data_IF_488815629753
#
_entry.id   IF_488815629753
#
_cell.length_a   1.000
_cell.length_b   1.000
_cell.length_c   1.000
_cell.angle_alpha   90.00
_cell.angle_beta   90.00
_cell.angle_gamma   90.00
#
_symmetry.space_group_name_H-M   'P 1'
#
loop_
_entity.id
_entity.type
_entity.pdbx_description
1 polymer ?
#
# COMPACT_ATOMS: atom_id res chain seq x y z
N UNK A 1 -10.42 21.68 -5.27
CA UNK A 1 -9.78 22.84 -6.27
C UNK A 1 -8.62 23.27 -5.95
N UNK A 2 -7.69 23.83 -6.57
CA UNK A 2 -6.67 24.64 -6.54
C UNK A 2 -6.28 25.54 -5.43
N UNK A 3 -7.63 25.85 -4.76
CA UNK A 3 -7.27 27.05 -3.75
C UNK A 3 -7.41 26.22 -2.32
N UNK A 4 -7.45 25.04 -2.50
CA UNK A 4 -7.69 24.00 -1.29
C UNK A 4 -6.15 23.55 -0.47
N UNK A 5 -5.34 23.75 -2.21
CA UNK A 5 -3.51 23.61 -1.92
C UNK A 5 -2.78 24.20 -2.26
N UNK A 6 -3.21 25.60 -1.75
CA UNK A 6 -2.02 26.57 -1.83
C UNK A 6 -1.06 26.14 -0.66
N UNK A 7 0.05 25.66 -1.34
CA UNK A 7 1.24 25.26 -0.53
C UNK A 7 1.89 26.98 0.59
N UNK A 8 1.78 26.38 1.77
CA UNK A 8 2.35 27.82 2.25
C UNK A 8 3.55 28.65 1.24
N UNK A 9 3.76 30.04 1.96
CA UNK A 9 5.51 30.45 0.96
C UNK A 9 6.11 29.41 1.73
N UNK A 10 7.14 29.93 0.66
CA UNK A 10 8.26 29.01 1.24
C UNK A 10 8.97 29.49 2.06
N UNK A 11 8.96 30.78 2.44
CA UNK A 11 9.77 31.12 3.47
C UNK A 11 8.62 30.13 5.27
N UNK A 12 6.84 29.97 4.88
CA UNK A 12 6.45 29.48 6.00
C UNK A 12 6.64 27.96 6.08
N UNK A 13 7.79 27.51 5.23
CA UNK A 13 7.93 26.27 5.80
C UNK A 13 8.92 25.77 6.95
N UNK A 14 9.37 26.69 7.35
CA UNK A 14 10.37 26.50 8.39
C UNK A 14 9.41 26.93 9.40
N UNK A 15 8.10 27.23 9.47
CA UNK A 15 7.18 27.71 10.42
C UNK A 15 6.46 26.83 10.48
N UNK A 16 6.23 25.74 9.57
CA UNK A 16 4.72 25.39 9.25
C UNK A 16 5.39 23.58 9.92
N UNK A 17 6.74 23.32 10.25
CA UNK A 17 6.87 22.38 10.79
C UNK A 17 6.05 22.91 12.54
N UNK A 18 5.02 22.35 13.13
CA UNK A 18 4.52 22.79 14.09
C UNK A 18 5.60 23.09 14.84
N UNK A 19 5.61 24.41 15.38
CA UNK A 19 6.18 25.19 16.79
C UNK A 19 6.69 23.74 17.48
N UNK A 20 7.16 22.80 17.23
CA UNK A 20 8.18 22.08 18.17
C UNK A 20 8.87 23.21 18.99
N UNK A 21 8.61 23.25 19.89
CA UNK A 21 8.68 24.20 21.16
C UNK A 21 10.23 25.22 20.39
N UNK A 22 9.96 26.42 20.31
CA UNK A 22 10.85 27.33 19.94
C UNK A 22 11.98 27.15 20.67
N UNK A 23 11.68 26.91 21.95
CA UNK A 23 13.31 27.05 23.05
C UNK A 23 13.82 25.37 22.80
N UNK A 24 13.08 23.86 22.48
CA UNK A 24 13.79 22.97 22.08
C UNK A 24 13.49 22.40 20.87
N UNK A 25 14.09 22.70 19.41
CA UNK A 25 13.72 22.59 18.39
C UNK A 25 14.31 20.86 18.40
N UNK A 26 13.34 20.21 18.15
CA UNK A 26 13.71 18.58 17.70
C UNK A 26 14.24 18.77 16.87
N UNK A 27 15.61 18.45 16.31
CA UNK A 27 16.72 17.87 15.29
C UNK A 27 16.13 19.00 14.18
N UNK A 28 16.02 20.58 14.08
CA UNK A 28 17.01 21.49 13.21
C UNK A 28 18.17 20.60 13.15
N UNK A 29 18.66 19.93 12.20
CA UNK A 29 19.94 19.73 11.59
C UNK A 29 19.83 21.03 10.68
N UNK A 30 20.24 21.81 11.38
CA UNK A 30 20.79 23.10 11.00
C UNK A 30 22.52 23.10 11.37
N UNK A 31 23.40 23.40 10.34
CA UNK A 31 25.03 23.52 10.47
C UNK A 31 25.23 24.56 11.56
N UNK A 32 24.44 24.90 12.02
CA UNK A 32 24.49 26.19 12.89
C UNK A 32 24.33 25.81 14.42
N UNK A 33 23.25 25.02 14.50
CA UNK A 33 22.25 24.51 15.92
C UNK A 33 23.58 23.07 16.57
N UNK A 34 23.86 23.33 17.44
CA UNK A 34 24.06 21.79 18.58
C UNK A 34 23.04 21.52 18.69
N UNK A 35 23.28 19.71 17.99
CA UNK A 35 22.60 18.56 17.78
C UNK A 35 22.50 18.33 19.34
N UNK A 36 21.59 18.62 19.56
CA UNK A 36 21.20 17.92 20.92
C UNK A 36 20.79 15.98 20.45
N UNK A 37 21.74 15.61 20.47
CA UNK A 37 21.87 14.34 20.31
C UNK A 37 21.06 13.14 21.12
N UNK A 38 21.51 13.94 22.54
CA UNK A 38 20.59 12.97 23.62
C UNK A 38 19.59 12.88 23.52
N UNK A 39 18.68 14.45 23.47
CA UNK A 39 17.27 14.48 23.08
C UNK A 39 16.62 13.36 22.12
N UNK A 40 16.81 13.79 21.21
CA UNK A 40 17.13 13.13 19.37
C UNK A 40 16.53 11.36 19.99
N UNK A 41 17.99 10.78 20.00
CA UNK A 41 17.84 9.53 20.52
C UNK A 41 16.59 9.07 21.22
N UNK A 42 16.63 9.50 22.61
CA UNK A 42 16.16 8.98 23.68
C UNK A 42 14.88 9.51 23.43
N UNK A 43 14.17 10.67 22.76
CA UNK A 43 12.71 10.70 21.96
C UNK A 43 12.79 9.75 20.83
N UNK A 44 13.61 9.16 20.18
CA UNK A 44 12.57 8.35 19.04
C UNK A 44 13.20 6.97 19.77
N UNK A 45 14.45 6.32 20.77
CA UNK A 45 13.69 5.42 20.96
C UNK A 45 13.06 4.55 22.19
N UNK A 46 12.42 5.88 22.47
CA UNK A 46 11.59 5.86 23.80
C UNK A 46 10.32 5.14 23.67
N UNK A 47 9.92 4.36 24.79
CA UNK A 47 8.36 3.61 24.65
C UNK A 47 7.04 4.26 24.52
N UNK A 48 7.22 5.12 25.03
CA UNK A 48 6.21 6.10 24.66
C UNK A 48 5.66 6.45 23.63
N UNK A 49 6.71 7.07 23.04
CA UNK A 49 6.37 7.64 21.37
C UNK A 49 6.27 6.22 20.64
N UNK A 50 6.71 5.08 20.63
CA UNK A 50 6.47 3.94 20.13
C UNK A 50 4.82 3.66 20.39
N UNK A 51 4.32 4.03 21.69
CA UNK A 51 2.78 3.88 21.69
C UNK A 51 1.87 4.75 20.71
N UNK A 52 2.45 6.01 20.80
CA UNK A 52 1.39 7.15 20.13
C UNK A 52 2.26 6.93 18.85
N UNK A 53 3.15 6.20 17.85
CA UNK A 53 3.01 5.52 16.14
C UNK A 53 1.75 4.72 16.40
N UNK A 54 2.03 3.85 17.05
CA UNK A 54 0.71 2.77 16.84
C UNK A 54 -0.65 3.44 17.17
N UNK A 55 -1.11 4.31 18.11
CA UNK A 55 -2.25 4.96 18.16
C UNK A 55 -2.61 5.86 16.58
N UNK A 56 -1.52 6.30 16.10
CA UNK A 56 -1.42 7.58 15.43
C UNK A 56 -1.79 6.26 13.97
N UNK A 57 -1.58 5.20 13.84
CA UNK A 57 -1.49 4.22 12.99
C UNK A 57 -2.86 3.56 12.94
N UNK A 58 -3.93 3.16 14.03
CA UNK A 58 -4.75 3.09 14.35
C UNK A 58 -5.76 4.25 14.06
N UNK A 59 -5.82 5.53 14.67
CA UNK A 59 -6.62 6.55 13.90
C UNK A 59 -6.55 6.67 12.68
N UNK A 60 -5.53 6.72 11.87
CA UNK A 60 -5.35 6.37 10.38
C UNK A 60 -6.15 5.37 9.45
N UNK A 61 -6.08 3.99 10.23
CA UNK A 61 -7.48 3.22 9.72
C UNK A 61 -8.79 3.58 10.59
N UNK A 62 -9.33 4.02 11.03
CA UNK A 62 -10.59 4.36 11.60
C UNK A 62 -10.98 5.85 10.50
N UNK A 63 -10.18 6.39 10.28
CA UNK A 63 -10.03 7.78 8.84
C UNK A 63 -10.32 6.90 7.59
N UNK A 64 -9.61 5.89 7.41
CA UNK A 64 -10.07 5.36 6.01
C UNK A 64 -11.39 4.66 6.09
N UNK A 65 -11.89 4.58 7.07
CA UNK A 65 -13.24 2.96 7.41
C UNK A 65 -14.20 4.79 6.59
N UNK A 66 -13.45 5.43 7.80
CA UNK A 66 -15.13 6.49 7.88
C UNK A 66 -15.21 7.08 6.46
N UNK A 67 -14.51 7.63 5.55
CA UNK A 67 -13.73 8.79 4.62
C UNK A 67 -13.80 7.60 3.30
N UNK A 68 -13.25 6.44 3.58
CA UNK A 68 -12.98 6.21 2.17
C UNK A 68 -13.23 4.60 1.70
N UNK A 69 -14.05 4.06 2.67
CA UNK A 69 -14.66 2.91 2.45
C UNK A 69 -13.62 1.79 3.09
N UNK A 70 -12.72 1.77 3.98
CA UNK A 70 -11.80 1.27 4.15
C UNK A 70 -10.47 0.88 3.52
N UNK A 71 -9.40 0.16 4.01
CA UNK A 71 -8.18 -0.12 3.55
C UNK A 71 -8.36 -0.82 2.10
N UNK A 72 -9.29 -1.18 1.97
CA UNK A 72 -8.86 -2.35 0.64
C UNK A 72 -10.15 -1.92 0.08
N UNK A 73 -10.64 -2.50 -1.00
CA UNK A 73 -11.60 -3.15 -1.72
C UNK A 73 -11.98 -4.46 -2.30
N UNK A 74 -12.66 -5.08 -1.94
CA UNK A 74 -12.97 -6.55 -2.63
C UNK A 74 -13.77 -6.59 -3.54
N UNK A 75 -13.38 -7.60 -5.31
CA UNK A 75 -14.72 -7.68 -5.83
C UNK A 75 -13.91 -9.08 -6.34
N UNK A 76 -15.50 -9.78 -6.15
CA UNK A 76 -15.49 -11.59 -6.24
C UNK A 76 -14.75 -11.93 -5.09
N UNK A 77 -15.12 -12.19 -3.79
CA UNK A 77 -14.29 -12.44 -2.28
C UNK A 77 -14.41 -14.03 -2.44
N UNK A 78 -15.17 -14.69 -3.15
CA UNK A 78 -15.20 -16.20 -3.46
C UNK A 78 -14.42 -16.71 -4.85
N UNK A 79 -13.43 -16.21 -5.15
CA UNK A 79 -12.88 -16.62 -6.41
C UNK A 79 -11.21 -17.33 -6.06
N UNK A 80 -11.12 -18.08 -6.58
CA UNK A 80 -9.90 -19.35 -6.28
C UNK A 80 -8.50 -18.31 -7.06
N UNK A 81 -8.48 -17.14 -7.86
CA UNK A 81 -7.94 -16.55 -8.85
C UNK A 81 -7.60 -14.96 -8.01
N UNK A 82 -6.88 -14.24 -7.64
CA UNK A 82 -6.89 -13.15 -7.24
C UNK A 82 -5.72 -12.29 -7.98
N UNK A 83 -6.06 -11.07 -8.35
CA UNK A 83 -4.77 -9.59 -8.66
C UNK A 83 -5.42 -9.11 -7.20
N UNK A 84 -4.01 -8.72 -7.01
CA UNK A 84 -3.62 -7.62 -5.72
C UNK A 84 -3.12 -6.71 -6.31
N UNK A 85 -3.77 -5.71 -6.43
CA UNK A 85 -3.11 -4.31 -6.98
C UNK A 85 -3.57 -2.86 -5.84
N UNK A 86 -2.47 -2.03 -6.40
CA UNK A 86 -2.33 -1.05 -5.97
C UNK A 86 -2.04 0.30 -6.54
N UNK A 87 -2.77 1.54 -6.64
CA UNK A 87 -2.41 2.78 -7.00
C UNK A 87 -2.90 2.65 -8.78
N UNK A 88 -2.14 2.67 -9.69
CA UNK A 88 -2.68 2.60 -11.20
C UNK A 88 -2.73 1.56 -11.54
N UNK A 89 -2.22 0.44 -11.43
CA UNK A 89 -2.34 -1.04 -11.65
C UNK A 89 -3.69 -1.63 -11.15
N UNK A 90 -4.84 -0.85 -10.60
CA UNK A 90 -5.86 -1.08 -10.04
C UNK A 90 -6.94 -0.70 -10.94
N UNK A 91 -6.85 0.09 -12.33
CA UNK A 91 -7.76 -0.11 -13.36
C UNK A 91 -7.20 -0.88 -14.00
N UNK A 92 -6.03 -1.47 -14.55
CA UNK A 92 -5.86 -2.43 -15.42
C UNK A 92 -5.77 -4.18 -15.00
N UNK A 93 -5.95 -4.12 -13.53
CA UNK A 93 -7.11 -5.31 -13.02
C UNK A 93 -7.83 -5.22 -13.13
N UNK A 94 -8.86 -4.26 -12.66
CA UNK A 94 -10.19 -4.20 -12.84
C UNK A 94 -10.95 -4.42 -13.82
N UNK A 95 -9.91 -4.23 -15.27
CA UNK A 95 -10.20 -4.52 -16.85
C UNK A 95 -10.15 -5.96 -17.41
N UNK A 96 -9.20 -6.52 -16.34
CA UNK A 96 -9.12 -7.55 -16.64
C UNK A 96 -10.23 -8.96 -15.72
N UNK A 97 -10.81 -8.07 -14.73
CA UNK A 97 -11.60 -9.03 -13.70
C UNK A 97 -12.79 -8.87 -14.72
N UNK A 98 -13.28 -8.16 -15.13
CA UNK A 98 -14.19 -7.76 -16.07
C UNK A 98 -14.18 -8.43 -17.47
N UNK A 99 -12.73 -8.57 -18.00
CA UNK A 99 -12.86 -9.72 -19.54
C UNK A 99 -13.07 -10.75 -19.13
N UNK A 100 -11.88 -11.67 -17.94
CA UNK A 100 -12.27 -13.15 -17.49
C UNK A 100 -13.51 -13.05 -17.21
N UNK A 101 -14.30 -12.04 -16.15
CA UNK A 101 -15.97 -12.81 -15.99
C UNK A 101 -16.71 -13.17 -17.67
N UNK A 102 -16.53 -11.77 -18.50
CA UNK A 102 -16.83 -12.06 -20.11
C UNK A 102 -17.07 -13.44 -20.60
N UNK A 103 -16.04 -14.25 -19.97
CA UNK A 103 -15.13 -15.43 -20.38
C UNK A 103 -15.42 -16.27 -19.75
N UNK A 104 -16.59 -16.16 -18.42
CA UNK A 104 -17.10 -17.11 -17.96
C UNK A 104 -16.02 -18.06 -16.40
N UNK A 105 -14.94 -16.80 -16.23
CA UNK A 105 -14.07 -17.10 -15.45
C UNK A 105 -14.20 -16.59 -14.32
N UNK A 106 -14.42 -16.48 -13.07
CA UNK A 106 -14.18 -15.46 -11.76
C UNK A 106 -12.98 -15.85 -11.33
N UNK A 107 -12.45 -14.12 -11.34
CA UNK A 107 -11.34 -13.66 -10.47
C UNK A 107 -11.42 -12.64 -9.98
N UNK A 108 -10.80 -12.64 -8.89
CA UNK A 108 -10.75 -11.71 -7.64
C UNK A 108 -9.76 -10.63 -7.25
N UNK A 109 -10.33 -10.03 -7.27
CA UNK A 109 -9.77 -8.26 -6.97
C UNK A 109 -9.95 -7.84 -5.67
N UNK A 110 -8.16 -7.67 -5.34
CA UNK A 110 -8.53 -7.13 -3.86
C UNK A 110 -7.80 -5.66 -4.76
N UNK A 111 -8.05 -4.30 -4.09
CA UNK A 111 -7.55 -2.73 -4.28
C UNK A 111 -6.75 -2.69 -2.49
N UNK A 112 -5.64 -2.30 -3.12
CA UNK A 112 -4.94 -2.05 -1.47
C UNK A 112 -5.11 -0.69 -1.45
N UNK A 113 -5.71 0.26 -0.63
CA UNK A 113 -5.91 1.63 -0.37
C UNK A 113 -5.30 2.66 0.13
N UNK A 114 -3.87 1.28 1.07
CA UNK A 114 -3.59 2.27 2.14
C UNK A 114 -2.23 0.81 2.30
N UNK A 115 -0.79 1.54 2.02
CA UNK A 115 0.17 1.15 2.21
C UNK A 115 0.51 1.06 3.79
N UNK A 116 0.40 2.12 4.69
CA UNK A 116 0.48 2.39 6.02
C UNK A 116 -0.25 3.35 6.57
N UNK A 117 -1.40 2.64 7.56
CA UNK A 117 -1.14 1.08 7.81
C UNK A 117 -1.32 0.02 7.07
N UNK A 118 -1.06 -0.75 6.75
CA UNK A 118 -0.89 -2.02 5.88
C UNK A 118 -2.43 -2.96 6.15
N UNK A 119 -3.24 -3.14 5.08
CA UNK A 119 -3.89 -3.60 5.72
C UNK A 119 -4.04 -5.20 5.73
N UNK A 120 -3.54 -5.88 6.33
CA UNK A 120 -2.96 -7.16 6.82
C UNK A 120 -4.16 -8.29 7.15
N UNK A 121 -5.00 -8.02 8.00
CA UNK A 121 -5.88 -9.10 8.35
C UNK A 121 -7.25 -8.99 7.37
N UNK A 122 -7.42 -7.89 7.29
CA UNK A 122 -8.33 -7.44 5.46
C UNK A 122 -8.23 -8.63 4.35
N UNK A 123 -6.20 -8.41 4.34
CA UNK A 123 -6.22 -9.04 3.24
C UNK A 123 -6.29 -10.76 3.13
N UNK A 124 -5.81 -11.00 4.34
CA UNK A 124 -5.85 -12.61 4.74
C UNK A 124 -7.34 -12.91 4.92
N UNK A 125 -7.97 -12.41 5.05
CA UNK A 125 -9.72 -12.52 5.02
C UNK A 125 -10.18 -12.45 3.65
N UNK A 126 -9.90 -11.42 2.71
CA UNK A 126 -10.08 -11.46 1.28
C UNK A 126 -9.80 -12.90 0.57
N UNK A 127 -8.65 -13.10 1.07
CA UNK A 127 -8.08 -14.02 -0.04
C UNK A 127 -8.17 -15.30 0.86
N UNK A 128 -8.91 -15.53 1.77
CA UNK A 128 -8.82 -16.96 2.42
C UNK A 128 -8.93 -18.59 1.45
N UNK A 129 -10.26 -18.69 0.75
CA UNK A 129 -9.98 -19.32 -0.61
C UNK A 129 -9.15 -19.44 -1.85
N UNK A 130 -7.93 -18.72 -1.55
CA UNK A 130 -7.54 -18.27 -2.89
C UNK A 130 -6.57 -19.53 -2.85
N UNK A 131 -6.56 -19.64 -4.45
CA UNK A 131 -5.09 -20.33 -4.83
C UNK A 131 -4.06 -19.80 -5.24
N UNK A 132 -4.46 -19.08 -6.16
CA UNK A 132 -3.43 -18.08 -6.99
C UNK A 132 -3.33 -16.34 -6.42
N UNK A 133 -2.48 -15.88 -6.31
CA UNK A 133 -2.21 -14.70 -6.61
C UNK A 133 -1.81 -13.93 -7.30
N UNK A 134 -1.88 -12.97 -8.16
CA UNK A 134 -1.28 -12.49 -8.80
C UNK A 134 -0.83 -10.44 -8.56
N UNK A 135 0.22 -10.06 -8.27
CA UNK A 135 0.15 -8.37 -7.99
C UNK A 135 0.99 -7.84 -9.06
N UNK A 136 0.64 -7.15 -10.19
CA UNK A 136 0.88 -5.90 -10.93
C UNK A 136 1.76 -5.05 -10.48
N UNK A 137 2.29 -4.30 -10.55
CA UNK A 137 2.94 -3.39 -10.34
C UNK A 137 3.44 -2.06 -10.93
N UNK A 138 3.05 -0.70 -10.82
CA UNK A 138 4.26 0.31 -11.77
C UNK A 138 5.66 0.59 -10.42
N UNK A 139 6.07 -0.69 -10.59
CA UNK A 139 7.82 0.00 -9.52
C UNK A 139 8.33 -1.41 -10.28
N UNK A 140 9.79 -1.09 -10.29
CA UNK A 140 10.66 -2.30 -10.61
C UNK A 140 11.14 -2.90 -9.53
N UNK A 141 10.61 -2.84 -8.39
CA UNK A 141 11.36 -3.62 -6.91
C UNK A 141 10.14 -4.71 -6.44
N UNK A 142 8.59 -4.67 -7.06
CA UNK A 142 8.05 -5.45 -6.58
C UNK A 142 7.78 -5.24 -4.79
N UNK A 143 7.49 -3.84 -4.63
CA UNK A 143 7.25 -3.52 -3.40
C UNK A 143 5.92 -4.16 -2.72
N UNK A 144 4.76 -4.23 -3.40
CA UNK A 144 3.64 -4.69 -3.14
C UNK A 144 3.62 -6.37 -3.15
N UNK A 145 4.06 -6.66 -3.74
CA UNK A 145 4.43 -8.42 -3.88
C UNK A 145 5.24 -8.62 -2.99
N UNK A 146 6.71 -8.41 -2.11
CA UNK A 146 7.51 -8.40 -0.94
C UNK A 146 6.55 -8.06 0.24
N UNK A 147 5.94 -7.32 0.48
CA UNK A 147 5.05 -6.91 1.26
C UNK A 147 3.78 -7.69 1.65
N UNK A 148 3.29 -8.30 0.50
CA UNK A 148 2.61 -9.40 0.86
C UNK A 148 2.79 -10.87 1.07
N UNK A 149 4.07 -11.00 0.32
CA UNK A 149 4.70 -12.34 0.55
C UNK A 149 5.35 -12.35 1.97
N UNK A 150 5.52 -11.37 2.89
CA UNK A 150 6.36 -11.52 4.40
C UNK A 150 4.98 -11.27 5.03
N UNK A 151 3.63 -10.68 4.79
CA UNK A 151 2.38 -10.41 5.52
C UNK A 151 1.68 -11.77 5.30
N UNK A 152 1.66 -12.14 3.99
CA UNK A 152 1.15 -13.75 4.24
C UNK A 152 1.65 -15.31 4.59
N UNK A 153 3.28 -14.71 4.78
CA UNK A 153 3.93 -16.38 4.86
C UNK A 153 3.16 -16.77 5.98
N UNK A 154 3.32 -18.51 5.96
CA UNK A 154 2.58 -19.08 6.82
C UNK A 154 0.90 -18.68 6.92
N UNK A 155 0.40 -18.32 6.76
CA UNK A 155 -1.20 -17.58 6.97
C UNK A 155 -1.79 -17.94 5.56
N UNK A 156 -1.61 -17.88 4.65
CA UNK A 156 -2.34 -18.44 3.45
C UNK A 156 -1.33 -19.42 2.35
N UNK A 157 -2.52 -20.27 1.89
CA UNK A 157 -2.28 -21.05 1.27
C UNK A 157 -1.84 -21.05 -0.52
N UNK A 158 -2.36 -20.21 -0.71
CA UNK A 158 -2.18 -19.37 -1.79
C UNK A 158 -0.84 -19.06 -2.18
N UNK A 159 -0.61 -19.65 -3.94
CA UNK A 159 0.84 -19.10 -4.43
C UNK A 159 0.61 -17.78 -4.76
N UNK A 160 1.45 -17.08 -4.24
CA UNK A 160 1.67 -15.49 -4.62
C UNK A 160 3.07 -15.53 -5.60
N UNK A 161 2.56 -15.03 -6.84
CA UNK A 161 3.11 -14.20 -7.90
C UNK A 161 3.92 -12.91 -8.35
N UNK A 162 4.41 -12.33 -8.74
CA UNK A 162 4.71 -10.99 -8.66
C UNK A 162 4.18 -11.26 -10.58
N UNK A 163 3.69 -10.06 -10.39
CA UNK A 163 2.60 -9.92 -11.80
C UNK A 163 3.77 -9.24 -12.40
N UNK A 164 2.88 -8.41 -13.87
CA UNK A 164 3.71 -7.20 -15.11
C UNK A 164 4.28 -6.63 -14.08
N UNK A 165 5.34 -5.87 -14.11
CA UNK A 165 6.19 -4.66 -13.53
C UNK A 165 6.59 -3.52 -14.31
N UNK A 166 6.24 -2.60 -14.57
CA UNK A 166 6.28 -1.71 -15.43
C UNK A 166 6.52 -0.32 -15.11
N UNK A 167 7.89 0.31 -15.21
CA UNK A 167 8.65 1.51 -14.43
C UNK A 167 9.02 2.31 -15.66
N UNK A 168 9.02 3.29 -15.39
CA UNK A 168 10.14 4.53 -16.01
C UNK A 168 9.01 4.97 -16.98
N UNK A 169 8.06 5.13 -16.83
CA UNK A 169 6.57 5.60 -17.90
C UNK A 169 6.09 5.09 -18.61
N UNK A 170 6.36 3.96 -18.71
CA UNK A 170 5.66 2.76 -19.79
C UNK A 170 4.28 2.81 -19.29
N UNK A 171 3.34 1.95 -20.09
CA UNK A 171 2.05 1.28 -19.93
C UNK A 171 1.86 0.31 -19.55
N UNK A 172 0.88 0.01 -18.68
CA UNK A 172 0.84 -1.62 -18.67
C UNK A 172 -0.58 -1.96 -19.05
N UNK A 173 -0.14 -2.77 -20.28
CA UNK A 173 -2.18 -2.93 -20.91
C UNK A 173 -2.76 -3.92 -20.40
N UNK A 174 -3.92 -3.85 -20.33
CA UNK A 174 -4.66 -5.46 -19.57
C UNK A 174 -4.59 -6.46 -20.13
N UNK A 175 -3.85 -6.40 -21.65
CA UNK A 175 -3.70 -7.81 -22.05
C UNK A 175 -2.53 -8.40 -21.38
N UNK A 176 -1.70 -7.39 -20.89
CA UNK A 176 -0.62 -8.39 -20.00
C UNK A 176 -0.54 -9.03 -19.04
N UNK A 177 -1.35 -8.11 -18.19
CA UNK A 177 -2.32 -9.11 -17.01
C UNK A 177 -3.18 -10.34 -16.84
N UNK A 178 -3.74 -10.17 -18.22
CA UNK A 178 -4.30 -11.37 -18.50
C UNK A 178 -3.41 -12.10 -19.50
N UNK A 179 -2.47 -12.19 -19.61
CA UNK A 179 -1.31 -13.02 -20.19
C UNK A 179 -0.77 -13.49 -18.87
N UNK A 180 -0.17 -12.99 -18.14
CA UNK A 180 0.51 -13.31 -16.64
C UNK A 180 -0.68 -14.11 -15.79
N UNK A 181 -1.21 -13.55 -15.78
CA UNK A 181 -2.75 -14.72 -15.17
C UNK A 181 -3.05 -16.44 -15.71
N UNK A 182 -2.80 -16.17 -17.41
CA UNK A 182 -3.47 -17.28 -18.12
C UNK A 182 -1.58 -18.10 -18.16
N UNK A 183 -0.71 -17.69 -17.86
CA UNK A 183 0.06 -18.34 -17.83
C UNK A 183 0.06 -18.91 -15.87
N UNK A 184 0.32 -17.98 -15.17
CA UNK A 184 -0.11 -18.75 -13.57
C UNK A 184 -0.62 -19.90 -13.56
N UNK A 185 -1.75 -19.70 -14.22
CA UNK A 185 -3.32 -21.24 -13.86
C UNK A 185 -2.12 -22.44 -14.54
N UNK A 186 -1.14 -22.36 -15.79
CA UNK A 186 -0.49 -23.43 -16.36
C UNK A 186 0.44 -24.00 -15.17
N UNK A 187 0.75 -23.17 -14.17
CA UNK A 187 2.28 -23.31 -13.42
C UNK A 187 1.61 -23.66 -12.42
N UNK A 188 0.37 -23.64 -11.33
CA UNK A 188 -0.15 -23.86 -10.25
C UNK A 188 -1.65 -24.03 -10.67
N UNK A 189 -2.06 -25.95 -10.57
CA UNK A 189 -3.01 -26.57 -11.21
C UNK A 189 -3.72 -27.01 -9.85
#
# INVERSE_FOLDING_TARGET
TPEEYKLPPRDGWRSAVPAMDNENPPARISRDAPIQKSNFISYHMHSSWQQEVFAAVERSAKYFDKYLGGLIEVVNPDAEDFIIASGCAVSQAREAVRQEGEQGRTVGLVKVKSIRPFPTEQILDAVKGAKRILVPEFNQAGWLHKELCAVLYGRCNAVIKDGPRVFGGMTMPTEMVLEWLAEFRKEVK
#
